data_IF_404978103489
#
_entry.id   IF_404978103489
#
_cell.length_a   1.000
_cell.length_b   1.000
_cell.length_c   1.000
_cell.angle_alpha   90.00
_cell.angle_beta   90.00
_cell.angle_gamma   90.00
#
_symmetry.space_group_name_H-M   'P 1'
#
loop_
_entity.id
_entity.type
_entity.pdbx_description
1 polymer ?
#
# COMPACT_ATOMS: atom_id res chain seq x y z
N UNK A 1 12.97 40.99 -29.10
CA UNK A 1 11.73 41.21 -27.92
C UNK A 1 11.10 39.61 -27.90
N UNK A 2 11.25 39.28 -26.97
CA UNK A 2 10.84 37.60 -26.79
C UNK A 2 10.28 37.57 -25.81
N UNK A 3 8.27 37.30 -25.66
CA UNK A 3 7.61 37.45 -25.17
C UNK A 3 7.39 36.06 -23.97
N UNK A 4 7.57 35.98 -22.72
CA UNK A 4 7.30 34.73 -21.94
C UNK A 4 6.09 33.86 -22.19
N UNK A 5 6.26 33.03 -22.34
CA UNK A 5 5.13 31.44 -22.11
C UNK A 5 5.20 31.54 -20.81
N UNK A 6 3.53 31.75 -21.07
CA UNK A 6 2.52 31.41 -19.89
C UNK A 6 3.07 29.62 -19.55
N UNK A 7 3.48 29.27 -18.40
CA UNK A 7 3.52 27.89 -18.35
C UNK A 7 2.52 27.96 -17.28
N UNK A 8 0.82 26.72 -17.36
CA UNK A 8 -0.10 26.79 -16.83
C UNK A 8 0.49 25.71 -16.10
N UNK A 9 0.82 26.20 -14.65
CA UNK A 9 0.72 25.52 -13.34
C UNK A 9 -0.65 25.17 -13.40
N UNK A 10 -0.65 23.55 -13.61
CA UNK A 10 -1.54 22.67 -12.96
C UNK A 10 -1.37 22.73 -11.36
N UNK A 11 -2.52 22.81 -10.82
CA UNK A 11 -2.92 23.20 -9.39
C UNK A 11 -2.94 21.36 -9.14
N UNK A 12 -2.05 20.56 -8.30
CA UNK A 12 -2.38 19.30 -7.69
C UNK A 12 -3.10 20.09 -6.47
N UNK A 13 -4.69 20.15 -6.47
CA UNK A 13 -5.38 20.29 -5.34
C UNK A 13 -5.76 18.24 -4.92
N UNK A 14 -5.13 18.45 -3.90
CA UNK A 14 -5.47 17.01 -3.21
C UNK A 14 -4.48 16.50 -2.19
N UNK A 15 -5.03 17.09 -0.57
CA UNK A 15 -5.28 16.19 0.30
C UNK A 15 -5.29 16.89 1.21
N UNK A 16 -6.09 17.88 1.55
CA UNK A 16 -6.70 18.89 2.67
C UNK A 16 -8.71 18.47 2.19
N UNK A 17 -9.02 17.67 2.93
CA UNK A 17 -10.23 17.14 2.49
C UNK A 17 -11.20 16.79 1.94
N UNK A 18 -11.41 15.44 2.07
CA UNK A 18 -12.25 14.77 1.76
C UNK A 18 -12.62 13.52 2.45
N UNK A 19 -13.20 14.49 3.45
CA UNK A 19 -13.98 13.70 5.17
C UNK A 19 -15.21 12.84 4.05
N UNK A 20 -15.62 11.50 3.85
CA UNK A 20 -16.58 11.05 3.79
C UNK A 20 -17.13 11.11 5.02
N UNK A 21 -18.36 11.96 5.08
CA UNK A 21 -19.08 12.60 6.14
C UNK A 21 -19.93 10.89 6.09
N UNK A 22 -18.78 10.57 7.41
CA UNK A 22 -19.59 9.22 8.11
C UNK A 22 -19.59 9.37 9.41
N UNK A 23 -20.54 9.03 10.18
CA UNK A 23 -20.87 9.46 11.53
C UNK A 23 -19.55 9.11 12.95
N UNK A 24 -18.91 9.87 13.14
CA UNK A 24 -17.65 10.39 13.70
C UNK A 24 -17.47 9.68 14.77
N UNK A 25 -18.33 8.79 15.44
CA UNK A 25 -18.28 7.76 16.51
C UNK A 25 -17.35 7.01 16.49
N UNK A 26 -17.37 6.08 15.61
CA UNK A 26 -17.26 4.77 15.40
C UNK A 26 -16.19 4.17 15.22
N UNK A 27 -15.27 4.95 13.82
CA UNK A 27 -14.40 4.97 12.89
C UNK A 27 -12.89 5.44 13.54
N UNK A 28 -12.86 6.51 14.23
CA UNK A 28 -12.37 7.01 14.98
C UNK A 28 -11.72 5.81 16.30
N UNK A 29 -12.98 5.16 16.94
CA UNK A 29 -12.91 4.22 18.29
C UNK A 29 -12.43 2.74 17.43
N UNK A 30 -12.22 2.35 16.25
CA UNK A 30 -11.60 0.46 15.54
C UNK A 30 -9.98 1.14 15.30
N UNK A 31 -9.83 2.76 14.73
CA UNK A 31 -8.57 3.37 14.73
C UNK A 31 -7.53 4.57 14.98
N UNK A 32 -8.48 4.58 16.17
CA UNK A 32 -7.80 5.81 17.36
C UNK A 32 -7.83 4.96 18.43
N UNK A 33 -7.83 3.81 18.74
CA UNK A 33 -6.84 3.56 19.97
C UNK A 33 -5.34 3.80 19.62
N UNK A 34 -4.92 4.84 20.40
CA UNK A 34 -4.18 5.58 20.64
C UNK A 34 -3.49 4.71 21.59
N UNK A 35 -1.90 4.28 20.76
CA UNK A 35 -1.04 2.95 21.40
C UNK A 35 -0.73 3.74 22.81
N UNK A 36 -0.94 2.45 23.31
CA UNK A 36 -0.37 2.76 25.14
C UNK A 36 1.07 2.96 25.19
N UNK A 37 0.76 4.34 25.75
CA UNK A 37 2.29 5.05 25.93
C UNK A 37 3.93 4.13 27.05
N UNK A 38 3.69 3.10 25.89
CA UNK A 38 5.09 2.34 26.28
C UNK A 38 5.88 2.90 25.13
N UNK A 39 7.19 2.44 25.81
CA UNK A 39 8.39 3.19 24.63
C UNK A 39 8.06 2.03 23.22
N UNK A 40 7.59 3.33 22.06
CA UNK A 40 7.38 2.40 21.17
C UNK A 40 8.14 1.63 20.54
N UNK A 41 8.37 0.42 20.59
CA UNK A 41 9.35 -0.22 20.14
C UNK A 41 8.76 -1.03 18.64
N UNK A 42 9.89 -1.37 17.89
CA UNK A 42 9.74 -1.62 16.75
C UNK A 42 8.77 -2.42 16.91
N UNK A 43 7.15 -2.72 16.21
CA UNK A 43 6.48 -3.87 15.94
C UNK A 43 7.68 -5.19 15.77
N UNK A 44 7.13 -6.33 16.37
CA UNK A 44 8.02 -7.34 16.36
C UNK A 44 8.06 -7.50 15.07
N UNK A 45 6.88 -8.40 14.49
CA UNK A 45 6.64 -8.74 12.97
C UNK A 45 8.16 -7.94 11.85
N UNK A 46 8.36 -6.28 12.38
CA UNK A 46 10.00 -6.11 11.65
C UNK A 46 10.98 -6.92 11.99
N UNK A 47 11.10 -7.47 12.67
CA UNK A 47 12.61 -8.31 13.41
C UNK A 47 12.41 -9.58 12.98
N UNK A 48 11.49 -10.42 12.13
CA UNK A 48 11.23 -11.45 11.30
C UNK A 48 12.21 -11.17 10.07
N UNK A 49 13.03 -12.28 9.96
CA UNK A 49 13.95 -12.30 8.59
C UNK A 49 12.91 -12.24 7.30
N UNK A 50 13.60 -11.49 6.93
CA UNK A 50 12.37 -11.60 5.02
C UNK A 50 12.24 -12.84 4.43
N UNK A 51 11.51 -12.96 3.90
CA UNK A 51 10.92 -14.21 2.88
C UNK A 51 12.14 -13.93 1.53
N UNK A 52 13.56 -14.76 1.26
CA UNK A 52 14.33 -14.71 0.18
C UNK A 52 13.79 -16.16 -0.83
N UNK A 53 13.75 -16.52 -1.92
CA UNK A 53 12.78 -14.95 -3.00
C UNK A 53 12.07 -14.45 -2.02
N UNK A 54 11.56 -13.38 -2.12
CA UNK A 54 10.23 -12.55 -2.06
C UNK A 54 9.29 -13.78 -2.98
N UNK A 55 7.76 -13.95 -2.30
CA UNK A 55 7.13 -14.30 -3.10
C UNK A 55 5.99 -13.40 -3.95
N UNK A 56 6.28 -12.06 -3.89
CA UNK A 56 6.04 -11.30 -4.76
C UNK A 56 6.77 -10.55 -5.82
N UNK A 57 6.07 -11.14 -6.89
CA UNK A 57 6.66 -10.24 -8.30
C UNK A 57 7.48 -9.25 -8.17
N UNK A 58 6.34 -8.05 -7.61
CA UNK A 58 6.46 -6.59 -8.13
C UNK A 58 6.14 -5.29 -9.02
N UNK A 59 5.11 -6.48 -9.80
CA UNK A 59 4.82 -6.06 -10.73
C UNK A 59 3.21 -5.81 -11.05
N UNK A 60 2.37 -5.39 -11.79
CA UNK A 60 1.15 -4.53 -12.29
C UNK A 60 0.50 -5.59 -12.64
N UNK A 61 1.39 -6.34 -13.42
CA UNK A 61 1.06 -8.03 -14.70
C UNK A 61 0.42 -9.03 -13.19
N UNK A 62 1.61 -8.97 -12.40
CA UNK A 62 0.85 -10.26 -11.31
C UNK A 62 -0.50 -9.24 -10.54
N UNK A 63 -0.43 -8.59 -10.31
CA UNK A 63 -1.93 -7.56 -9.57
C UNK A 63 -3.10 -8.18 -10.33
N UNK A 64 -2.86 -8.24 -11.81
CA UNK A 64 -4.03 -7.99 -12.33
C UNK A 64 -4.57 -9.12 -13.10
N UNK A 65 -3.37 -10.55 -13.07
CA UNK A 65 -3.50 -11.83 -13.11
C UNK A 65 -4.15 -12.22 -11.87
N UNK A 66 -3.78 -12.07 -11.05
CA UNK A 66 -4.71 -12.22 -9.55
C UNK A 66 -6.33 -11.78 -9.52
N UNK A 67 -6.24 -10.54 -10.21
CA UNK A 67 -7.92 -10.12 -10.38
C UNK A 67 -8.20 -11.20 -11.54
N UNK A 68 -8.08 -11.60 -12.32
CA UNK A 68 -8.30 -12.32 -13.40
C UNK A 68 -8.85 -13.38 -12.64
N UNK A 69 -8.45 -14.17 -11.78
CA UNK A 69 -8.26 -15.50 -10.71
C UNK A 69 -9.20 -15.49 -10.29
N UNK A 70 -9.27 -14.19 -9.94
CA UNK A 70 -10.47 -13.96 -8.37
C UNK A 70 -11.70 -13.71 -9.26
N UNK A 71 -11.82 -13.34 -10.26
CA UNK A 71 -12.81 -12.82 -11.11
C UNK A 71 -13.65 -13.89 -11.47
N UNK A 72 -12.38 -15.22 -11.94
CA UNK A 72 -12.78 -16.58 -12.44
C UNK A 72 -13.39 -17.30 -11.03
N UNK A 73 -12.96 -17.33 -10.13
CA UNK A 73 -13.47 -18.40 -8.99
C UNK A 73 -14.37 -17.35 -8.12
N UNK A 74 -14.99 -16.44 -8.74
CA UNK A 74 -15.78 -15.56 -7.99
C UNK A 74 -17.22 -14.48 -9.04
N UNK A 75 -17.52 -14.91 -9.33
CA UNK A 75 -18.23 -14.29 -10.71
C UNK A 75 -19.11 -13.20 -9.99
N UNK A 76 -19.58 -13.37 -9.11
CA UNK A 76 -20.16 -12.35 -8.38
C UNK A 76 -19.74 -10.84 -8.25
N UNK A 77 -18.36 -11.11 -8.27
CA UNK A 77 -17.66 -10.16 -8.09
C UNK A 77 -16.84 -9.61 -9.61
N UNK A 78 -17.17 -10.15 -10.38
CA UNK A 78 -16.37 -9.46 -11.85
C UNK A 78 -17.04 -7.91 -12.26
N UNK A 79 -18.10 -7.29 -12.06
CA UNK A 79 -17.63 -5.84 -11.94
C UNK A 79 -16.75 -5.07 -11.40
N UNK A 80 -16.73 -5.54 -9.99
CA UNK A 80 -15.78 -4.96 -9.68
C UNK A 80 -13.93 -4.71 -9.89
N UNK A 81 -13.98 -6.58 -10.44
CA UNK A 81 -12.64 -6.56 -11.19
C UNK A 81 -12.43 -5.29 -12.84
N UNK A 82 -13.38 -6.01 -13.21
CA UNK A 82 -13.60 -5.31 -14.33
C UNK A 82 -13.02 -3.74 -14.51
N UNK A 83 -13.35 -3.18 -13.66
CA UNK A 83 -13.17 -1.49 -12.87
C UNK A 83 -11.96 -2.01 -12.12
N UNK A 84 -11.21 -2.67 -11.46
CA UNK A 84 -10.15 -2.52 -10.94
C UNK A 84 -8.95 -2.25 -11.90
N UNK A 85 -9.13 -3.64 -12.96
CA UNK A 85 -8.52 -4.14 -14.08
C UNK A 85 -8.16 -2.25 -15.37
N UNK A 86 -9.35 -2.04 -14.87
CA UNK A 86 -8.71 -0.13 -15.59
C UNK A 86 -8.15 0.79 -15.52
N UNK A 87 -8.01 1.74 -16.11
CA UNK A 87 -6.70 2.42 -15.35
C UNK A 87 -7.61 3.44 -14.34
N UNK A 88 -7.10 3.40 -13.23
CA UNK A 88 -7.19 4.56 -11.83
C UNK A 88 -7.84 5.67 -12.47
N UNK A 89 -8.85 5.36 -11.74
CA UNK A 89 -9.94 7.13 -12.11
C UNK A 89 -10.55 7.48 -10.45
N UNK A 90 -10.72 8.74 -10.04
CA UNK A 90 -10.93 8.90 -9.29
C UNK A 90 -12.60 9.09 -8.31
N UNK A 91 -13.69 8.80 -9.78
CA UNK A 91 -14.69 8.99 -9.51
C UNK A 91 -15.48 7.14 -9.12
N UNK A 92 -14.35 6.25 -9.01
CA UNK A 92 -15.25 5.14 -8.68
C UNK A 92 -16.32 5.52 -7.88
N UNK A 93 -17.34 5.23 -7.67
CA UNK A 93 -17.81 5.18 -6.43
C UNK A 93 -17.74 3.32 -6.21
N UNK A 94 -16.88 3.14 -4.87
CA UNK A 94 -16.87 1.74 -4.70
C UNK A 94 -17.94 1.42 -3.41
N UNK A 95 -18.79 2.23 -3.30
CA UNK A 95 -19.89 1.30 -1.97
C UNK A 95 -21.33 1.55 -3.50
N UNK A 96 -21.57 2.39 -4.39
CA UNK A 96 -22.52 1.32 -5.48
C UNK A 96 -21.93 -0.21 -5.87
N UNK A 97 -20.67 -0.46 -5.81
CA UNK A 97 -19.96 -1.67 -6.36
C UNK A 97 -20.03 -2.61 -5.33
N UNK A 98 -20.16 -2.41 -4.14
CA UNK A 98 -19.83 -3.43 -3.11
C UNK A 98 -21.35 -3.31 -2.46
N UNK A 99 -22.11 -2.90 -2.17
CA UNK A 99 -23.30 -2.90 -1.53
C UNK A 99 -24.00 -4.02 -2.30
N UNK A 100 -24.26 -4.32 -3.57
CA UNK A 100 -25.23 -4.91 -4.12
C UNK A 100 -24.23 -6.38 -4.03
N UNK A 101 -23.13 -6.57 -3.82
CA UNK A 101 -22.50 -8.15 -3.29
C UNK A 101 -23.17 -8.64 -1.97
N UNK A 102 -23.53 -7.97 -1.22
CA UNK A 102 -24.26 -8.08 -0.13
C UNK A 102 -25.47 -8.43 -0.22
N UNK A 103 -26.16 -7.50 -0.75
CA UNK A 103 -27.22 -8.03 -1.07
C UNK A 103 -27.78 -9.29 -1.88
N UNK A 104 -26.93 -10.16 -2.82
CA UNK A 104 -26.72 -11.36 -3.55
C UNK A 104 -27.16 -12.31 -2.21
N UNK A 105 -26.63 -12.27 -0.89
CA UNK A 105 -26.81 -13.16 0.41
C UNK A 105 -28.19 -13.28 0.04
N UNK A 106 -29.27 -12.69 0.15
CA UNK A 106 -30.44 -12.27 0.64
C UNK A 106 -31.37 -13.52 -0.77
N UNK A 107 -30.79 -13.38 -1.42
CA UNK A 107 -31.30 -14.46 -2.48
C UNK A 107 -30.95 -15.48 -3.60
N UNK A 108 -30.10 -16.03 -2.93
CA UNK A 108 -29.45 -16.89 -3.72
C UNK A 108 -28.94 -17.89 -2.46
N UNK A 109 -29.50 -19.51 -2.81
CA UNK A 109 -28.61 -20.70 -2.01
C UNK A 109 -27.36 -20.48 -1.72
N UNK A 110 -26.51 -19.95 -2.81
CA UNK A 110 -24.98 -19.50 -3.03
C UNK A 110 -23.98 -18.70 -2.36
N UNK A 111 -25.31 -17.76 -1.32
CA UNK A 111 -24.96 -16.80 -1.03
C UNK A 111 -24.17 -16.33 0.39
N UNK A 112 -22.99 -15.77 0.24
CA UNK A 112 -22.20 -15.40 1.62
C UNK A 112 -21.40 -14.36 0.72
N UNK A 113 -22.30 -13.03 0.47
CA UNK A 113 -22.19 -11.73 -0.21
C UNK A 113 -20.78 -11.98 0.79
N UNK A 114 -20.99 -11.20 2.52
CA UNK A 114 -20.07 -11.10 3.42
C UNK A 114 -18.78 -12.00 3.15
N UNK A 115 -18.59 -13.26 2.89
CA UNK A 115 -17.49 -14.05 2.80
C UNK A 115 -16.46 -13.32 1.36
N UNK A 116 -17.21 -12.86 0.52
CA UNK A 116 -16.56 -12.31 -0.83
C UNK A 116 -15.97 -11.14 -0.33
N UNK A 117 -16.65 -10.61 0.22
CA UNK A 117 -15.88 -9.17 0.98
C UNK A 117 -14.71 -9.65 1.99
N UNK A 118 -15.25 -10.23 2.41
CA UNK A 118 -13.46 -11.19 3.41
C UNK A 118 -12.88 -10.97 1.71
N UNK A 119 -12.31 -12.22 1.47
CA UNK A 119 -12.07 -12.66 0.22
C UNK A 119 -11.21 -11.47 -0.29
N UNK A 120 -11.94 -10.10 -1.22
CA UNK A 120 -12.24 -9.14 -1.53
C UNK A 120 -10.77 -8.41 -0.95
N UNK A 121 -11.40 -8.12 0.65
CA UNK A 121 -10.54 -7.90 1.71
C UNK A 121 -9.06 -8.43 1.38
N UNK A 122 -9.10 -9.74 1.25
CA UNK A 122 -7.50 -10.84 1.68
C UNK A 122 -6.70 -10.51 0.21
N UNK A 123 -7.44 -10.72 -0.82
CA UNK A 123 -7.16 -10.19 -2.33
C UNK A 123 -6.09 -8.99 -2.17
N UNK A 124 -6.85 -7.80 -1.60
CA UNK A 124 -6.51 -6.38 -1.72
C UNK A 124 -5.02 -6.12 -0.69
N UNK A 125 -5.26 -7.23 0.46
CA UNK A 125 -4.39 -6.70 1.46
C UNK A 125 -2.76 -7.72 1.31
N UNK A 126 -3.24 -9.22 0.89
CA UNK A 126 -2.46 -10.32 1.11
C UNK A 126 -1.58 -10.54 -0.55
N UNK A 127 -2.49 -9.68 -1.73
CA UNK A 127 -1.64 -10.02 -3.13
C UNK A 127 -1.64 -8.51 -3.27
N UNK A 128 -2.76 -7.67 -3.83
CA UNK A 128 -2.50 -6.41 -4.57
C UNK A 128 -1.84 -5.41 -4.02
N UNK A 129 -1.75 -4.85 -2.85
CA UNK A 129 -1.04 -3.85 -1.79
C UNK A 129 0.40 -4.43 -2.00
N UNK A 130 1.01 -5.91 -1.48
CA UNK A 130 2.38 -5.95 -1.44
C UNK A 130 2.52 -6.12 -2.95
N UNK A 131 2.15 -5.88 -4.00
CA UNK A 131 2.60 -6.07 -5.39
C UNK A 131 3.30 -5.08 -5.62
N UNK A 132 2.39 -4.24 -5.30
CA UNK A 132 2.31 -2.89 -5.53
C UNK A 132 3.39 -2.15 -4.84
N UNK A 133 3.59 -2.41 -3.24
CA UNK A 133 4.32 -1.70 -2.84
C UNK A 133 5.59 -2.43 -3.43
N UNK A 134 5.89 -3.45 -3.29
CA UNK A 134 6.98 -3.78 -4.28
C UNK A 134 7.35 -3.38 -5.22
N UNK A 135 6.89 -3.04 -6.61
CA UNK A 135 6.57 -2.84 -7.82
C UNK A 135 7.21 -0.94 -7.38
N UNK A 136 6.51 -0.30 -6.81
CA UNK A 136 7.15 1.29 -6.02
C UNK A 136 8.27 1.47 -5.33
N UNK A 137 8.47 0.44 -4.22
CA UNK A 137 10.06 0.14 -4.27
C UNK A 137 10.77 0.39 -5.23
N UNK A 138 10.62 -0.52 -5.94
CA UNK A 138 11.46 -0.72 -7.57
C UNK A 138 12.20 0.63 -7.80
N UNK A 139 10.91 1.39 -8.22
CA UNK A 139 11.02 2.65 -9.09
C UNK A 139 11.35 3.71 -7.99
N UNK A 140 11.58 3.35 -6.16
CA UNK A 140 12.19 4.59 -5.30
C UNK A 140 13.69 4.62 -5.46
N UNK A 141 13.69 2.84 -5.97
CA UNK A 141 15.22 2.62 -5.77
C UNK A 141 15.88 2.80 -6.67
N UNK A 142 15.16 2.75 -8.22
CA UNK A 142 16.03 3.27 -9.59
C UNK A 142 15.75 4.66 -9.46
N UNK A 143 14.98 5.61 -9.05
CA UNK A 143 15.10 6.95 -8.76
C UNK A 143 16.26 7.54 -7.55
N UNK A 144 16.02 7.27 -6.58
CA UNK A 144 17.20 7.32 -5.76
C UNK A 144 19.12 6.94 -6.09
N UNK A 145 18.68 6.28 -6.84
CA UNK A 145 20.00 5.30 -7.43
C UNK A 145 20.48 7.08 -8.50
N UNK A 146 19.57 7.17 -9.13
CA UNK A 146 19.86 8.35 -10.59
C UNK A 146 19.76 9.59 -9.78
N UNK A 147 19.04 10.24 -8.80
CA UNK A 147 18.82 11.49 -8.19
C UNK A 147 18.87 11.23 -6.54
N UNK A 148 20.09 11.01 -6.28
CA UNK A 148 21.04 10.89 -4.82
C UNK A 148 20.24 12.10 -3.86
N UNK A 149 20.05 13.64 -4.54
CA UNK A 149 19.43 14.21 -3.96
C UNK A 149 17.84 14.18 -3.33
N UNK A 150 17.08 13.86 -4.16
CA UNK A 150 15.69 13.69 -4.38
C UNK A 150 15.37 13.52 -2.79
N UNK A 151 14.25 14.12 -1.86
CA UNK A 151 14.07 14.34 -0.64
C UNK A 151 13.34 13.07 -0.53
N UNK A 152 13.73 12.30 0.60
CA UNK A 152 12.46 11.34 1.48
C UNK A 152 11.31 11.34 1.19
N UNK A 153 10.95 12.41 1.53
CA UNK A 153 8.92 13.14 1.83
C UNK A 153 9.05 13.21 0.34
N UNK A 154 8.91 12.41 -0.97
CA UNK A 154 8.18 12.08 -2.06
C UNK A 154 6.92 11.76 -2.00
N UNK A 155 6.08 12.56 -2.40
CA UNK A 155 4.38 12.06 -2.16
C UNK A 155 3.94 10.49 -3.24
N UNK A 156 4.95 10.29 -3.98
CA UNK A 156 4.21 9.07 -4.83
C UNK A 156 5.16 7.74 -4.21
N UNK A 157 5.60 7.70 -2.82
CA UNK A 157 5.72 6.73 -2.13
C UNK A 157 5.00 5.86 -1.85
N UNK A 158 4.87 4.57 -1.36
CA UNK A 158 3.78 4.19 -0.88
C UNK A 158 3.95 4.20 0.49
N UNK A 159 4.41 4.65 1.33
CA UNK A 159 4.53 4.84 3.15
C UNK A 159 4.15 6.32 2.77
N UNK A 160 3.85 7.02 1.68
CA UNK A 160 3.18 8.50 2.11
C UNK A 160 2.00 8.83 1.88
N UNK A 161 1.12 7.52 1.23
CA UNK A 161 -0.21 7.48 1.23
C UNK A 161 -0.93 7.61 2.08
N UNK A 162 -0.03 7.47 3.82
CA UNK A 162 -0.73 7.47 4.97
C UNK A 162 0.09 8.66 5.62
N UNK A 163 -0.18 9.02 6.87
CA UNK A 163 0.54 9.55 7.95
C UNK A 163 1.28 9.03 8.61
N UNK A 164 2.65 8.90 8.19
CA UNK A 164 4.38 8.56 9.24
C UNK A 164 3.42 8.53 10.93
N UNK A 165 4.11 7.04 11.31
CA UNK A 165 3.77 7.02 12.43
C UNK A 165 4.94 7.74 13.35
N UNK A 166 4.45 8.43 14.29
CA UNK A 166 5.51 9.15 15.27
C UNK A 166 5.45 8.47 16.66
N UNK A 167 6.68 8.24 17.61
CA UNK A 167 6.83 8.07 19.03
C UNK A 167 6.20 9.14 19.51
N UNK A 168 6.50 9.16 21.11
CA UNK A 168 5.59 9.88 22.08
C UNK A 168 6.94 10.89 22.14
N UNK A 169 8.10 10.89 21.93
CA UNK A 169 8.91 12.08 21.28
C UNK A 169 8.79 13.03 20.12
N UNK A 170 7.96 12.63 19.47
CA UNK A 170 7.56 13.02 18.40
C UNK A 170 8.35 12.80 16.72
N UNK A 171 9.04 11.93 17.13
CA UNK A 171 9.79 11.47 15.99
C UNK A 171 9.05 10.50 15.11
N UNK A 172 9.73 9.97 14.04
CA UNK A 172 9.25 9.39 13.15
C UNK A 172 9.59 7.93 13.51
N UNK A 173 9.03 6.89 13.31
CA UNK A 173 9.38 5.77 13.47
C UNK A 173 9.86 4.58 12.23
N UNK A 174 10.89 4.56 11.85
CA UNK A 174 11.84 4.19 10.82
C UNK A 174 12.79 2.66 11.19
N UNK A 175 12.12 2.20 9.74
CA UNK A 175 12.59 0.82 9.67
C UNK A 175 13.49 0.45 8.98
N UNK A 176 14.62 0.10 8.69
CA UNK A 176 16.22 -0.13 8.54
C UNK A 176 15.60 -1.18 7.15
N UNK A 177 16.01 -1.10 5.96
CA UNK A 177 15.92 -1.67 5.03
C UNK A 177 17.17 -2.78 5.28
N UNK A 178 17.56 -3.79 5.27
CA UNK A 178 18.89 -4.93 5.90
C UNK A 178 18.80 -5.79 4.28
N UNK A 179 19.50 -6.13 3.54
CA UNK A 179 19.64 -7.19 2.96
C UNK A 179 19.20 -8.44 3.62
N UNK A 180 18.78 -9.28 3.01
CA UNK A 180 18.65 -10.74 3.47
C UNK A 180 19.85 -11.39 3.95
N UNK A 181 19.77 -12.63 4.80
CA UNK A 181 20.89 -12.80 5.17
C UNK A 181 21.36 -13.94 4.26
N UNK A 182 22.07 -14.02 3.58
CA UNK A 182 22.15 -14.32 2.64
C UNK A 182 23.05 -16.67 2.31
N UNK A 183 23.04 -16.59 3.67
CA UNK A 183 23.36 -17.96 4.26
C UNK A 183 22.15 -18.77 5.16
N UNK A 184 20.89 -18.27 5.25
CA UNK A 184 19.92 -19.17 5.85
C UNK A 184 19.22 -19.85 4.19
N UNK A 185 19.71 -21.06 4.05
CA UNK A 185 18.59 -22.16 3.77
C UNK A 185 16.97 -21.40 3.98
N UNK A 186 16.88 -21.22 2.78
CA UNK A 186 15.06 -20.30 2.61
C UNK A 186 14.51 -20.76 3.82
N UNK A 187 14.07 -19.97 4.91
CA UNK A 187 13.85 -20.32 5.94
C UNK A 187 12.03 -20.80 5.75
N UNK A 188 12.20 -22.13 5.17
CA UNK A 188 11.10 -22.20 4.90
C UNK A 188 9.99 -21.80 5.14
N UNK A 189 9.43 -20.32 4.23
CA UNK A 189 8.22 -19.90 4.08
C UNK A 189 6.84 -21.04 4.58
N UNK A 190 6.62 -21.47 5.15
CA UNK A 190 6.06 -22.31 6.41
C UNK A 190 5.25 -23.18 5.07
N UNK A 191 5.50 -24.92 4.94
CA UNK A 191 5.17 -25.57 4.00
C UNK A 191 3.95 -25.16 3.41
N UNK A 192 3.50 -24.75 2.29
CA UNK A 192 2.47 -24.02 1.46
C UNK A 192 1.00 -25.22 2.11
N UNK A 193 0.71 -25.23 3.02
CA UNK A 193 -0.64 -26.07 3.68
C UNK A 193 -1.33 -25.07 3.20
N UNK A 194 -1.66 -25.51 2.03
CA UNK A 194 -3.15 -24.73 1.22
C UNK A 194 -4.37 -24.73 2.31
N UNK A 195 -4.91 -23.32 1.97
CA UNK A 195 -5.92 -22.98 3.08
C UNK A 195 -7.11 -23.90 2.80
N UNK A 196 -7.22 -25.27 3.21
CA UNK A 196 -8.15 -25.92 2.99
C UNK A 196 -9.68 -25.23 3.51
N UNK A 197 -9.61 -24.27 4.09
CA UNK A 197 -11.20 -23.19 4.27
C UNK A 197 -10.66 -22.12 3.10
N UNK A 198 -10.04 -21.66 2.59
CA UNK A 198 -9.77 -20.72 1.31
C UNK A 198 -8.65 -21.13 0.64
N UNK A 199 -9.42 -21.98 -0.14
CA UNK A 199 -8.22 -22.43 -1.39
C UNK A 199 -8.26 -21.22 -2.46
N UNK A 200 -7.20 -20.67 -2.69
CA UNK A 200 -6.61 -19.46 -3.62
C UNK A 200 -6.30 -18.56 -3.03
N UNK A 201 -6.88 -18.40 -1.52
CA UNK A 201 -6.20 -17.08 -0.57
C UNK A 201 -4.62 -17.18 -0.06
N UNK A 202 -3.98 -16.63 -0.65
CA UNK A 202 -2.65 -16.61 -0.32
C UNK A 202 -2.60 -16.09 1.13
N UNK A 203 -1.50 -17.16 2.06
CA UNK A 203 -1.92 -17.60 3.31
C UNK A 203 -0.92 -15.91 3.91
N UNK A 204 -1.94 -15.70 5.25
CA UNK A 204 -0.73 -14.57 5.93
C UNK A 204 0.35 -14.90 6.12
N UNK A 205 0.97 -13.44 5.52
CA UNK A 205 2.77 -13.79 5.57
C UNK A 205 3.23 -12.75 6.58
N UNK A 206 3.39 -13.62 8.29
CA UNK A 206 4.02 -12.45 9.68
C UNK A 206 5.20 -11.72 8.88
N UNK A 207 6.09 -12.16 8.41
CA UNK A 207 7.02 -11.19 8.09
C UNK A 207 7.02 -10.47 6.89
N UNK A 208 5.63 -10.35 6.18
CA UNK A 208 5.47 -9.50 5.04
C UNK A 208 6.71 -8.03 4.68
N UNK A 209 6.36 -7.36 5.92
CA UNK A 209 7.22 -6.06 5.86
C UNK A 209 8.70 -6.20 5.93
N UNK A 210 9.27 -6.98 6.62
CA UNK A 210 10.61 -7.60 6.64
C UNK A 210 11.44 -7.79 4.89
N UNK A 211 10.23 -8.66 4.25
CA UNK A 211 10.27 -9.49 3.35
C UNK A 211 9.99 -7.81 2.17
N UNK A 212 9.05 -6.97 2.23
CA UNK A 212 8.88 -6.04 1.01
C UNK A 212 9.57 -5.02 1.48
N UNK A 213 10.26 -4.64 2.12
CA UNK A 213 11.43 -3.53 2.63
C UNK A 213 13.03 -3.98 2.93
N UNK A 214 12.76 -5.13 2.39
CA UNK A 214 14.55 -5.78 2.29
C UNK A 214 15.07 -5.18 1.20
N UNK A 215 16.23 -4.75 1.27
CA UNK A 215 17.75 -4.47 0.22
C UNK A 215 17.89 -5.55 -0.44
N UNK A 216 18.51 -5.15 -1.46
CA UNK A 216 18.86 -6.00 -2.85
C UNK A 216 19.93 -6.93 -1.52
N UNK A 217 20.43 -8.05 -2.27
CA UNK A 217 21.42 -9.38 -1.38
C UNK A 217 22.47 -7.98 -1.24
N UNK A 218 23.46 -7.51 -2.37
CA UNK A 218 24.50 -6.72 -2.14
C UNK A 218 24.41 -5.82 -1.36
N UNK A 219 23.08 -5.67 -0.41
CA UNK A 219 23.06 -4.15 -0.14
C UNK A 219 22.48 -3.12 -0.89
N UNK A 220 22.55 -1.71 -0.57
CA UNK A 220 22.98 -0.51 -1.26
C UNK A 220 23.91 -0.29 -1.32
N UNK A 221 24.18 -0.05 -2.79
CA UNK A 221 26.01 0.30 -3.08
C UNK A 221 26.39 2.15 -2.64
N UNK A 222 24.84 2.99 -2.47
CA UNK A 222 25.48 4.50 -1.58
C UNK A 222 24.56 4.43 -0.55
N UNK A 223 25.09 5.16 0.84
CA UNK A 223 24.87 5.06 1.82
C UNK A 223 23.25 5.71 2.13
N UNK A 224 23.10 6.98 1.07
CA UNK A 224 22.28 8.16 1.16
C UNK A 224 21.22 7.13 0.35
N UNK A 225 21.19 6.58 -0.32
CA UNK A 225 20.13 5.24 -1.13
C UNK A 225 19.47 4.73 -0.06
N UNK A 226 20.33 3.93 0.60
CA UNK A 226 19.68 2.95 2.15
C UNK A 226 18.88 3.90 3.05
N UNK A 227 19.60 5.41 3.23
CA UNK A 227 19.02 6.31 4.08
C UNK A 227 17.57 6.56 3.54
N UNK A 228 17.64 6.99 2.37
CA UNK A 228 15.76 6.91 1.94
C UNK A 228 15.40 5.94 1.05
N UNK A 229 15.69 4.48 1.16
CA UNK A 229 14.96 3.08 1.16
C UNK A 229 14.51 2.95 2.28
N UNK A 230 14.71 3.64 3.50
CA UNK A 230 14.21 3.07 4.75
C UNK A 230 12.50 3.15 4.70
N UNK A 231 12.04 2.35 5.83
CA UNK A 231 10.95 2.20 6.02
C UNK A 231 9.67 3.37 6.66
N UNK A 232 8.72 4.18 6.37
CA UNK A 232 8.08 5.24 7.43
C UNK A 232 6.96 4.03 8.02
N UNK A 233 6.68 3.88 9.28
CA UNK A 233 5.67 3.19 9.68
C UNK A 233 4.36 4.32 9.35
N UNK A 234 3.57 3.34 9.11
CA UNK A 234 2.47 4.07 8.57
C UNK A 234 1.30 3.06 8.96
N UNK A 235 -0.13 4.21 9.22
CA UNK A 235 -1.86 2.75 9.08
C UNK A 235 -1.69 1.76 8.14
N UNK A 236 -1.20 1.95 7.33
CA UNK A 236 -1.48 1.14 5.75
C UNK A 236 -0.76 -0.59 6.81
N UNK A 237 0.17 -0.71 7.99
CA UNK A 237 1.18 -1.61 7.95
C UNK A 237 -0.04 -2.07 8.74
N UNK A 238 -0.84 -2.05 9.56
CA UNK A 238 -1.74 -2.81 10.12
C UNK A 238 -2.64 -4.23 8.84
N UNK A 239 -2.95 -3.20 7.98
CA UNK A 239 -3.98 -3.54 7.03
C UNK A 239 -3.08 -5.06 6.25
N UNK A 240 -1.58 -5.10 6.42
CA UNK A 240 -0.99 -6.27 5.53
C UNK A 240 -1.06 -7.35 6.67
N UNK A 241 -1.56 -7.32 7.65
CA UNK A 241 -1.23 -8.43 9.07
C UNK A 241 -3.14 -8.56 9.45
N UNK A 242 -3.66 -8.43 8.67
CA UNK A 242 -4.86 -9.09 9.16
C UNK A 242 -5.21 -9.79 8.98
N UNK A 243 -5.62 -10.67 10.46
CA UNK A 243 -5.88 -12.16 10.43
C UNK A 243 -7.48 -12.63 10.43
N UNK A 244 -7.37 -13.85 9.62
CA UNK A 244 -9.23 -14.14 9.67
C UNK A 244 -9.97 -14.02 10.48
N UNK A 245 -9.71 -14.20 11.72
CA UNK A 245 -10.36 -14.39 13.29
C UNK A 245 -10.54 -12.73 13.32
N UNK A 246 -9.51 -11.94 12.96
CA UNK A 246 -9.91 -10.26 13.16
C UNK A 246 -11.01 -9.80 12.22
N UNK A 247 -10.91 -10.52 11.00
CA UNK A 247 -11.97 -10.19 9.89
C UNK A 247 -13.23 -10.64 10.14
N UNK A 248 -13.71 -11.54 10.36
CA UNK A 248 -14.83 -12.86 10.61
C UNK A 248 -15.29 -11.92 11.78
N UNK A 249 -14.74 -11.41 12.77
CA UNK A 249 -15.43 -10.50 13.89
C UNK A 249 -15.90 -9.05 13.91
N UNK A 250 -15.46 -8.97 12.44
CA UNK A 250 -15.87 -7.51 12.13
C UNK A 250 -17.40 -7.27 11.78
N UNK A 251 -18.34 -6.28 12.44
CA UNK A 251 -19.36 -6.30 11.57
C UNK A 251 -19.17 -5.65 9.96
N UNK A 252 -20.69 -6.03 9.55
CA UNK A 252 -20.73 -5.51 8.14
C UNK A 252 -20.22 -4.34 7.22
N UNK A 253 -20.69 -3.36 8.16
CA UNK A 253 -20.48 -2.06 7.60
C UNK A 253 -18.84 -1.58 7.52
N UNK A 254 -17.99 -1.85 8.86
CA UNK A 254 -16.86 -1.95 8.88
C UNK A 254 -16.35 -3.03 7.68
N UNK A 255 -16.41 -4.29 7.74
CA UNK A 255 -15.93 -4.70 6.41
C UNK A 255 -16.15 -3.66 5.12
N UNK A 256 -17.42 -3.89 4.57
CA UNK A 256 -17.62 -2.93 3.61
C UNK A 256 -16.46 -1.49 3.27
N UNK A 257 -16.29 -0.68 4.89
CA UNK A 257 -15.29 0.44 4.72
C UNK A 257 -13.93 0.01 4.77
N UNK A 258 -13.74 -0.99 5.33
CA UNK A 258 -12.39 -1.66 4.86
C UNK A 258 -11.60 -1.87 3.18
N UNK A 259 -12.43 -2.76 2.83
CA UNK A 259 -12.39 -3.59 1.67
C UNK A 259 -12.56 -2.00 0.39
N UNK A 260 -13.36 -0.94 0.88
CA UNK A 260 -13.42 0.36 -0.31
C UNK A 260 -11.96 0.84 0.14
N UNK A 261 -11.45 1.20 1.25
CA UNK A 261 -10.34 1.97 1.55
C UNK A 261 -9.32 1.32 1.10
N UNK A 262 -8.75 -0.07 1.10
CA UNK A 262 -8.28 -1.26 0.93
C UNK A 262 -7.91 -1.16 -0.96
N UNK A 263 -9.20 -0.75 -1.90
CA UNK A 263 -9.12 -1.06 -2.62
C UNK A 263 -8.57 0.24 -3.48
N UNK A 264 -9.12 1.44 -2.75
CA UNK A 264 -8.51 3.09 -2.87
C UNK A 264 -7.27 3.11 -2.91
N UNK A 265 -6.85 2.55 -1.51
CA UNK A 265 -4.97 2.69 -1.49
C UNK A 265 -4.83 1.84 -2.59
N UNK A 266 -4.63 0.72 -2.90
CA UNK A 266 -3.82 -0.20 -3.71
C UNK A 266 -4.01 0.61 -5.34
N UNK A 267 -5.25 1.55 -5.65
CA UNK A 267 -5.86 2.21 -6.62
C UNK A 267 -4.74 3.55 -6.59
N UNK A 268 -4.52 4.32 -5.84
CA UNK A 268 -3.37 5.48 -4.97
C UNK A 268 -1.98 5.03 -5.59
N UNK A 269 -1.76 3.58 -4.75
CA UNK A 269 -0.33 3.22 -5.19
C UNK A 269 -0.51 2.79 -6.58
N UNK A 270 -1.13 2.23 -6.97
CA UNK A 270 -1.07 2.09 -8.99
C UNK A 270 -0.69 3.09 -9.65
N UNK A 271 -1.38 4.38 -9.58
CA UNK A 271 -1.35 5.30 -10.24
C UNK A 271 -0.32 6.27 -9.90
N UNK A 272 0.55 6.71 -8.56
CA UNK A 272 1.94 6.71 -7.97
C UNK A 272 3.04 6.30 -9.03
N UNK A 273 2.96 4.73 -8.88
CA UNK A 273 4.18 4.05 -9.32
C UNK A 273 4.02 4.14 -11.00
N UNK A 274 2.75 4.39 -11.29
CA UNK A 274 2.57 4.30 -13.06
C UNK A 274 3.14 6.13 -13.28
N UNK A 275 3.00 7.01 -12.50
CA UNK A 275 3.66 8.21 -12.53
C UNK A 275 4.97 8.37 -12.43
N UNK A 276 5.81 7.78 -11.44
CA UNK A 276 6.81 7.45 -11.06
C UNK A 276 7.78 6.91 -12.60
N UNK A 277 7.20 5.30 -13.12
CA UNK A 277 7.96 4.89 -14.43
C UNK A 277 7.48 5.67 -15.43
N UNK A 278 6.37 7.06 -15.72
CA UNK A 278 6.77 7.65 -16.66
C UNK A 278 7.26 8.76 -16.18
N UNK A 279 7.75 9.60 -15.25
CA UNK A 279 9.15 10.16 -14.67
C UNK A 279 10.24 9.65 -15.55
N UNK A 280 10.56 8.41 -14.79
CA UNK A 280 12.17 7.58 -15.34
C UNK A 280 12.00 7.53 -16.73
N UNK A 281 11.30 7.47 -17.59
CA UNK A 281 11.28 7.46 -19.00
C UNK A 281 11.89 8.63 -19.77
N UNK A 282 11.41 9.85 -18.62
CA UNK A 282 12.01 10.96 -19.02
C UNK A 282 13.47 11.55 -18.48
N UNK A 283 14.00 10.42 -17.49
CA UNK A 283 14.79 10.98 -17.06
C UNK A 283 15.19 12.04 -16.03
N UNK A 284 13.61 11.67 -15.36
CA UNK A 284 13.22 11.96 -13.49
C UNK A 284 13.58 13.75 -13.37
N UNK A 285 13.16 13.94 -15.20
CA UNK A 285 13.52 15.84 -15.25
C UNK A 285 12.25 16.50 -14.15
N UNK A 286 10.87 15.89 -14.32
CA UNK A 286 10.15 16.40 -13.02
C UNK A 286 10.46 16.63 -11.79
N UNK A 287 11.66 15.75 -11.22
CA UNK A 287 11.88 15.99 -10.33
C UNK A 287 13.04 17.00 -9.77
N UNK A 288 13.59 17.90 -11.21
CA UNK A 288 14.54 18.98 -10.79
C UNK A 288 14.05 20.27 -10.25
N UNK A 289 15.18 20.99 -9.89
CA UNK A 289 15.23 22.00 -9.35
C UNK A 289 14.96 21.86 -7.25
N UNK A 290 14.62 22.56 -6.81
CA UNK A 290 15.19 22.68 -5.25
C UNK A 290 13.40 21.76 -4.70
N UNK A 291 13.73 20.99 -3.36
CA UNK A 291 12.62 20.52 -2.67
C UNK A 291 11.47 21.33 -2.49
N UNK A 292 11.82 22.85 -2.18
CA UNK A 292 10.30 23.87 -1.73
C UNK A 292 9.82 23.96 -2.80
N UNK A 293 10.27 23.78 -4.20
CA UNK A 293 10.03 23.86 -5.74
C UNK A 293 9.50 22.81 -6.14
N UNK A 294 9.42 21.93 -5.76
CA UNK A 294 9.25 20.09 -6.41
C UNK A 294 7.59 20.12 -5.55
N UNK A 295 6.46 20.20 -6.61
CA UNK A 295 5.08 19.64 -6.40
C UNK A 295 5.20 18.21 -5.91
N UNK A 296 5.90 17.55 -6.50
CA UNK A 296 6.05 15.89 -5.96
C UNK A 296 6.46 15.51 -4.27
N UNK A 297 7.32 16.80 -3.72
CA UNK A 297 7.80 16.62 -1.91
C UNK A 297 6.96 17.48 -1.13
N UNK A 298 6.32 17.04 -0.16
CA UNK A 298 5.47 17.42 0.55
C UNK A 298 6.96 17.99 1.68
N UNK A 299 6.88 19.53 1.91
CA UNK A 299 8.09 19.97 2.82
C UNK A 299 6.77 20.27 3.86
N UNK A 300 7.69 20.25 5.08
CA UNK A 300 6.77 20.31 6.12
C UNK A 300 7.20 22.46 6.38
N UNK A 301 6.71 23.26 5.88
CA UNK A 301 6.60 24.66 5.95
C UNK A 301 6.17 25.04 7.43
N UNK A 302 5.08 24.00 8.19
CA UNK A 302 4.45 24.25 9.20
C UNK A 302 4.86 23.71 10.14
N UNK A 303 6.21 22.97 10.48
CA UNK A 303 7.37 22.50 11.65
C UNK A 303 8.14 23.74 12.42
N UNK A 304 8.28 25.49 11.64
CA UNK A 304 8.96 25.94 12.13
C UNK A 304 8.56 27.72 11.87
N UNK A 305 7.14 27.66 12.28
CA UNK A 305 6.10 28.78 12.68
C UNK A 305 5.71 28.82 14.00
#
# INVERSE_FOLDING_TARGET
>A
MTQPTNRRTMSVARTDSIFVDTPAGTLERALSEKPDLELIHIPSHYLLPPTHPSPFEGTLEASLDALLDFGRAHPNSISIMNVLRQSVTTTTNWRDLLVPILELEEKTAMGNGRLLLEELLFLATRTLLPEQIAQNRACMHRMYAAKRTTSTRMILRYDMLREWAKRANNHFIVVESHPPLGNLEASVAAAEEEDKVHPGRRPALPNIWATLIAAPVQGYHVYKVGQAMKHHVTGLDKWLMFEDEEVAGWNTDTLVQLVMQALLQWQWLRDNTERMESMEVKGWGDLEGRADECEWVRDDKRAKA
#
